data_IF_231691053244
#
_entry.id   IF_231691053244
#
_cell.length_a   1.000
_cell.length_b   1.000
_cell.length_c   1.000
_cell.angle_alpha   90.00
_cell.angle_beta   90.00
_cell.angle_gamma   90.00
#
_symmetry.space_group_name_H-M   'P 1'
#
loop_
_entity.id
_entity.type
_entity.pdbx_description
1 polymer ?
#
# COMPACT_ATOMS: atom_id res chain seq x y z
N UNK A 1 11.81 -13.62 15.71
CA UNK A 1 11.82 -12.61 14.16
C UNK A 1 11.28 -11.25 15.48
N UNK A 2 11.95 -10.36 14.62
CA UNK A 2 11.63 -8.72 15.68
C UNK A 2 10.74 -7.90 15.39
N UNK A 3 9.74 -8.06 14.45
CA UNK A 3 8.88 -7.45 14.03
C UNK A 3 8.40 -5.95 14.77
N UNK A 4 9.14 -5.81 15.58
CA UNK A 4 9.27 -4.39 16.05
C UNK A 4 9.92 -3.62 15.68
N UNK A 5 11.49 -3.97 15.15
CA UNK A 5 12.21 -3.70 14.46
C UNK A 5 11.85 -3.23 12.96
N UNK A 6 11.28 -4.33 11.84
CA UNK A 6 10.63 -4.03 11.13
C UNK A 6 9.88 -2.75 11.09
N UNK A 7 8.93 -2.93 12.06
CA UNK A 7 8.31 -1.89 12.01
C UNK A 7 8.77 -0.51 12.39
N UNK A 8 9.46 -0.43 12.77
CA UNK A 8 10.38 1.22 13.25
C UNK A 8 11.12 1.12 12.15
N UNK A 9 11.81 0.51 11.42
CA UNK A 9 12.80 0.42 10.21
C UNK A 9 11.25 1.37 9.23
N UNK A 10 10.34 0.59 8.67
CA UNK A 10 9.04 0.82 8.26
C UNK A 10 8.42 2.22 8.29
N UNK A 11 8.51 2.89 9.45
CA UNK A 11 8.37 4.04 9.74
C UNK A 11 7.76 5.06 9.21
N UNK A 12 6.63 6.14 8.94
CA UNK A 12 6.42 7.29 8.32
C UNK A 12 8.00 8.55 8.45
N UNK A 13 8.41 8.67 9.91
CA UNK A 13 9.38 9.36 10.06
C UNK A 13 10.54 9.09 9.39
N UNK A 14 10.86 7.55 9.43
CA UNK A 14 12.14 6.94 8.08
C UNK A 14 12.47 7.26 7.49
N UNK A 15 11.00 7.58 6.46
CA UNK A 15 11.01 7.27 4.95
C UNK A 15 10.38 8.76 4.65
N UNK A 16 9.99 9.63 5.89
CA UNK A 16 9.84 11.25 5.55
C UNK A 16 11.49 11.75 5.95
N UNK A 17 12.15 11.47 6.58
CA UNK A 17 13.76 11.55 6.39
C UNK A 17 14.54 11.19 5.60
N UNK A 18 14.37 10.00 4.94
CA UNK A 18 14.71 9.24 3.54
C UNK A 18 14.05 10.43 2.53
N UNK A 19 12.96 10.70 2.16
CA UNK A 19 12.66 12.07 1.33
C UNK A 19 13.50 13.53 1.51
N UNK A 20 12.96 13.92 2.68
CA UNK A 20 14.15 14.91 2.82
C UNK A 20 15.42 14.71 2.28
N UNK A 21 16.19 13.57 2.97
CA UNK A 21 17.69 14.11 2.29
C UNK A 21 17.76 13.43 0.69
N UNK A 22 16.50 12.44 0.22
CA UNK A 22 17.16 12.72 -1.29
C UNK A 22 16.48 14.33 -1.82
N UNK A 23 15.48 15.07 -1.37
CA UNK A 23 15.29 16.38 -1.70
C UNK A 23 16.88 17.25 -1.53
N UNK A 24 17.50 16.83 -0.62
CA UNK A 24 18.74 18.22 -0.49
C UNK A 24 19.71 17.26 -1.22
N UNK A 25 19.51 16.21 -1.92
CA UNK A 25 21.06 15.64 -2.27
C UNK A 25 22.03 15.97 -3.49
N UNK A 26 23.34 16.44 -2.72
CA UNK A 26 24.27 17.32 -3.72
C UNK A 26 24.09 18.89 -2.74
N UNK A 27 23.39 19.13 -2.55
CA UNK A 27 23.24 20.29 -1.63
C UNK A 27 23.26 20.49 -0.22
N UNK A 28 22.55 19.64 1.02
CA UNK A 28 23.09 19.99 1.98
C UNK A 28 23.50 18.30 2.66
N UNK A 29 23.26 17.44 1.28
CA UNK A 29 23.30 16.06 2.24
C UNK A 29 23.96 15.27 1.16
N UNK A 30 24.87 14.46 0.98
CA UNK A 30 25.49 13.68 -0.11
C UNK A 30 24.59 13.01 -1.24
N UNK A 31 25.32 13.15 -2.44
CA UNK A 31 24.52 12.84 -3.89
C UNK A 31 23.82 11.68 -4.16
N UNK A 32 24.73 10.74 -3.33
CA UNK A 32 24.17 9.38 -3.37
C UNK A 32 22.32 9.42 -2.56
N UNK A 33 21.95 9.56 -2.01
CA UNK A 33 20.73 10.08 -1.71
C UNK A 33 19.82 10.01 -3.07
N UNK A 34 20.53 10.97 -3.98
CA UNK A 34 19.40 11.28 -5.37
C UNK A 34 18.75 10.19 -5.87
N UNK A 35 19.09 8.65 -5.62
CA UNK A 35 19.08 7.87 -5.56
C UNK A 35 17.74 6.33 -5.31
N UNK A 36 17.34 7.26 -3.83
CA UNK A 36 17.25 6.70 -2.87
C UNK A 36 15.24 6.35 -3.11
N UNK A 37 14.80 6.99 -4.18
CA UNK A 37 13.41 6.88 -4.54
C UNK A 37 12.77 5.94 -4.45
N UNK A 38 13.09 5.12 -5.63
CA UNK A 38 12.77 3.25 -5.19
C UNK A 38 12.62 2.64 -3.65
N UNK A 39 13.76 3.08 -2.79
CA UNK A 39 13.76 2.77 -1.30
C UNK A 39 12.46 3.39 -0.98
N UNK A 40 12.32 4.72 -0.88
CA UNK A 40 11.01 5.51 -0.30
C UNK A 40 9.90 5.05 -0.58
N UNK A 41 9.22 4.44 -2.12
CA UNK A 41 8.28 3.77 -2.46
C UNK A 41 8.15 2.53 -1.80
N UNK A 42 9.02 1.42 -1.68
CA UNK A 42 9.12 0.42 -1.11
C UNK A 42 8.53 0.49 0.31
N UNK A 43 9.42 1.45 0.96
CA UNK A 43 8.76 1.49 2.40
C UNK A 43 7.95 2.26 2.91
N UNK A 44 6.90 3.10 1.95
CA UNK A 44 5.89 3.48 2.03
C UNK A 44 4.88 2.40 1.88
N UNK A 45 4.91 1.32 0.88
CA UNK A 45 4.12 0.36 0.44
C UNK A 45 4.23 -0.57 1.85
N UNK A 46 5.15 -0.84 2.02
CA UNK A 46 5.55 -2.38 3.09
C UNK A 46 4.82 -1.26 4.29
N UNK A 47 4.52 -0.04 4.57
CA UNK A 47 4.37 0.39 5.88
C UNK A 47 2.64 0.36 5.97
N UNK A 48 2.17 0.48 4.60
CA UNK A 48 1.12 0.50 4.61
C UNK A 48 0.45 -1.01 4.42
N UNK A 49 1.03 -1.81 3.92
CA UNK A 49 0.99 -3.60 4.24
C UNK A 49 0.90 -3.77 5.46
N UNK A 50 1.67 -3.46 6.10
CA UNK A 50 1.95 -3.34 7.90
C UNK A 50 0.21 -3.53 8.47
N UNK A 51 0.24 -2.04 8.27
CA UNK A 51 -0.68 -1.28 8.78
C UNK A 51 -2.34 -1.87 8.49
N UNK A 52 -2.55 -2.31 6.91
CA UNK A 52 -3.48 -3.25 6.41
C UNK A 52 -3.44 -4.70 7.34
N UNK A 53 -2.52 -5.14 7.13
CA UNK A 53 -1.92 -6.94 7.61
C UNK A 53 -2.14 -6.92 9.52
N UNK A 54 -2.53 -5.53 10.09
CA UNK A 54 -2.53 -5.43 11.61
C UNK A 54 -3.87 -5.61 11.66
N UNK A 55 -5.07 -6.63 10.93
CA UNK A 55 -6.64 -6.94 11.41
C UNK A 55 -6.53 -6.92 13.22
N UNK A 56 -5.95 -7.16 14.09
CA UNK A 56 -6.61 -7.33 15.20
C UNK A 56 -6.40 -5.89 16.20
N UNK A 57 -5.49 -4.88 15.32
CA UNK A 57 -5.84 -3.62 15.34
C UNK A 57 -6.34 -2.92 15.29
N UNK A 58 -7.82 -3.05 16.42
CA UNK A 58 -9.39 -1.96 16.64
C UNK A 58 -8.95 -0.67 16.68
N UNK A 59 -7.94 -0.10 17.19
CA UNK A 59 -8.26 1.40 17.47
C UNK A 59 -7.01 2.23 16.58
N UNK A 60 -6.55 2.26 15.82
CA UNK A 60 -6.22 2.37 14.58
C UNK A 60 -6.72 3.44 14.02
N UNK A 61 -8.23 2.99 13.70
CA UNK A 61 -9.48 3.65 12.40
C UNK A 61 -9.76 5.16 13.72
N UNK A 62 -9.12 4.89 14.84
CA UNK A 62 -9.54 6.14 16.24
C UNK A 62 -8.36 7.33 16.00
N UNK A 63 -7.45 6.18 16.48
CA UNK A 63 -6.29 7.67 16.52
C UNK A 63 -5.38 8.35 15.59
N UNK A 64 -5.90 7.38 14.47
CA UNK A 64 -5.17 7.60 13.42
C UNK A 64 -6.14 7.85 11.92
N UNK A 65 -7.12 8.62 12.55
CA UNK A 65 -8.37 8.90 12.11
C UNK A 65 -8.50 8.07 10.25
N UNK A 66 -8.07 6.75 10.23
CA UNK A 66 -8.13 6.16 9.07
C UNK A 66 -9.37 5.34 9.19
N UNK A 67 -10.31 5.62 8.19
CA UNK A 67 -11.39 4.52 8.00
C UNK A 67 -10.83 3.66 7.52
N UNK A 68 -10.13 2.99 7.01
CA UNK A 68 -10.03 2.31 5.78
C UNK A 68 -9.50 1.24 6.54
N UNK A 69 -8.96 1.04 7.79
CA UNK A 69 -8.17 0.53 8.88
C UNK A 69 -9.70 -0.26 9.96
N UNK A 70 -10.57 0.37 9.33
CA UNK A 70 -11.85 0.25 10.49
C UNK A 70 -12.20 -1.36 10.79
N UNK A 71 -11.76 -2.26 11.28
CA UNK A 71 -12.18 -3.77 11.88
C UNK A 71 -13.63 -3.96 10.88
N UNK A 72 -14.18 -5.20 10.10
CA UNK A 72 -15.41 -5.59 10.11
C UNK A 72 -16.10 -5.36 11.62
N UNK A 73 -17.29 -4.79 11.41
CA UNK A 73 -18.13 -4.70 12.92
C UNK A 73 -19.08 -5.73 12.69
N UNK A 74 -19.15 -6.42 11.61
CA UNK A 74 -20.29 -8.11 11.71
C UNK A 74 -20.09 -8.78 10.49
N UNK A 75 -20.67 -10.15 10.22
CA UNK A 75 -20.83 -10.45 9.28
C UNK A 75 -21.85 -9.54 7.84
N UNK A 76 -22.77 -8.87 8.44
CA UNK A 76 -23.37 -8.12 7.61
C UNK A 76 -22.62 -6.32 6.87
N UNK A 77 -21.44 -6.39 7.93
CA UNK A 77 -20.57 -4.95 7.33
C UNK A 77 -20.65 -5.17 5.87
N UNK A 78 -21.29 -3.59 4.99
CA UNK A 78 -21.31 -3.70 3.55
C UNK A 78 -19.77 -3.73 2.94
N UNK A 79 -18.55 -3.39 3.64
CA UNK A 79 -17.32 -3.44 3.00
C UNK A 79 -16.96 -4.95 2.86
N UNK A 80 -17.57 -5.83 3.96
CA UNK A 80 -17.46 -6.94 4.01
C UNK A 80 -17.93 -8.05 2.90
N UNK A 81 -19.54 -7.47 2.64
CA UNK A 81 -20.37 -7.83 1.71
C UNK A 81 -19.44 -7.18 0.10
N UNK A 82 -19.23 -6.46 0.02
CA UNK A 82 -18.63 -5.53 -1.55
C UNK A 82 -17.33 -6.91 -1.69
N UNK A 83 -16.47 -7.13 -0.88
CA UNK A 83 -15.47 -8.18 -1.08
C UNK A 83 -15.50 -9.49 -1.03
N UNK A 84 -16.56 -10.00 -1.00
CA UNK A 84 -17.15 -10.88 -1.10
C UNK A 84 -18.05 -11.44 -2.35
N UNK A 85 -18.69 -9.94 -2.70
CA UNK A 85 -19.95 -10.58 -3.95
C UNK A 85 -19.35 -9.95 -5.02
N UNK A 86 -19.31 -8.45 -4.91
CA UNK A 86 -19.18 -7.03 -5.99
C UNK A 86 -18.12 -7.33 -6.33
N UNK A 87 -16.72 -7.68 -5.36
CA UNK A 87 -15.02 -7.52 -5.90
C UNK A 87 -14.92 -8.75 -6.67
N UNK A 88 -15.21 -9.61 -6.83
CA UNK A 88 -15.11 -11.29 -7.33
C UNK A 88 -15.68 -10.96 -8.79
N UNK A 89 -16.69 -10.59 -8.75
CA UNK A 89 -17.49 -9.69 -9.97
C UNK A 89 -17.02 -9.00 -10.66
N UNK A 90 -16.61 -8.12 -10.47
CA UNK A 90 -15.73 -7.41 -11.04
C UNK A 90 -14.19 -7.42 -11.54
N UNK A 91 -13.51 -8.48 -10.66
CA UNK A 91 -12.40 -8.82 -11.13
C UNK A 91 -12.83 -9.67 -12.65
N UNK A 92 -14.01 -10.43 -12.46
CA UNK A 92 -14.46 -11.40 -13.87
C UNK A 92 -15.06 -10.45 -14.70
N UNK A 93 -15.46 -9.42 -14.43
CA UNK A 93 -15.95 -8.51 -16.01
C UNK A 93 -14.07 -7.59 -16.45
N UNK A 94 -13.26 -7.39 -15.46
CA UNK A 94 -12.45 -6.90 -16.07
C UNK A 94 -11.65 -7.85 -16.86
N UNK A 95 -11.11 -9.17 -16.41
CA UNK A 95 -10.79 -10.28 -17.41
C UNK A 95 -11.33 -10.48 -18.42
N UNK A 96 -12.60 -10.60 -17.98
CA UNK A 96 -13.66 -10.54 -20.09
C UNK A 96 -12.97 -9.34 -20.71
N UNK A 97 -13.20 -8.16 -20.40
CA UNK A 97 -13.03 -7.10 -20.71
C UNK A 97 -11.72 -7.22 -21.46
N UNK A 98 -10.33 -7.75 -20.58
CA UNK A 98 -9.06 -7.93 -21.24
C UNK A 98 -8.86 -8.89 -22.04
N UNK A 99 -9.77 -9.61 -22.27
CA UNK A 99 -9.69 -10.57 -23.05
C UNK A 99 -9.53 -10.29 -24.54
N UNK A 100 -10.96 -9.79 -24.85
CA UNK A 100 -11.63 -9.71 -25.67
C UNK A 100 -10.94 -8.20 -26.89
N UNK A 101 -9.63 -7.79 -26.04
CA UNK A 101 -9.15 -6.49 -26.96
C UNK A 101 -7.74 -6.83 -27.35
N UNK A 102 -7.07 -7.52 -26.76
CA UNK A 102 -5.56 -7.61 -26.93
C UNK A 102 -5.41 -8.53 -27.45
N UNK A 103 -5.89 -9.63 -27.90
CA UNK A 103 -5.31 -10.39 -29.15
C UNK A 103 -5.41 -10.07 -30.42
N UNK A 104 -3.81 -9.32 -30.10
CA UNK A 104 -3.65 -8.83 -32.04
C UNK A 104 -3.44 -9.68 -33.06
N UNK A 105 -4.56 -9.74 -33.69
CA UNK A 105 -4.93 -10.50 -34.73
C UNK A 105 -3.37 -10.06 -35.35
N UNK A 106 -2.53 -11.20 -35.85
CA UNK A 106 -1.88 -12.05 -36.92
C UNK A 106 -2.29 -11.30 -38.17
N UNK A 107 -2.24 -10.25 -38.87
CA UNK A 107 -1.64 -10.11 -40.35
C UNK A 107 -1.00 -8.62 -40.40
N UNK A 108 0.44 -8.91 -40.42
CA UNK A 108 1.20 -8.21 -40.86
C UNK A 108 2.02 -8.56 -42.24
#
# INVERSE_FOLDING_TARGET
MNVQRAVQVFSPPVTAALKLLQEQAGHTCDASFAGVGATVQFMDTVHRWLVLMNVSNCTQHIHKKNAGCKQFESAGDERLIWLKTSFPDYLADLKSQCLAKNFLTKET
#
